data_IF_581352746688
#
_entry.id   IF_581352746688
#
_cell.length_a   1.000
_cell.length_b   1.000
_cell.length_c   1.000
_cell.angle_alpha   90.00
_cell.angle_beta   90.00
_cell.angle_gamma   90.00
#
_symmetry.space_group_name_H-M   'P 1'
#
loop_
_entity.id
_entity.type
_entity.pdbx_description
1 polymer ?
#
# COMPACT_ATOMS: atom_id res chain seq x y z
N UNK A 1 -60.98 -13.54 9.17
CA UNK A 1 -59.92 -13.67 9.60
C UNK A 1 -59.39 -12.69 9.18
N UNK A 2 -59.05 -12.85 7.35
CA UNK A 2 -58.05 -11.33 6.78
C UNK A 2 -58.95 -10.69 6.64
N UNK A 3 -59.88 -9.92 6.78
CA UNK A 3 -60.28 -8.65 6.85
C UNK A 3 -60.18 -7.82 8.01
N UNK A 4 -59.80 -8.47 9.00
CA UNK A 4 -59.08 -8.24 10.48
C UNK A 4 -57.40 -8.14 10.32
N UNK A 5 -57.35 -8.46 9.85
CA UNK A 5 -55.92 -8.60 9.43
C UNK A 5 -54.96 -7.17 8.66
N UNK A 6 -56.06 -6.70 7.85
CA UNK A 6 -55.25 -5.78 7.06
C UNK A 6 -56.21 -4.68 7.71
N UNK A 7 -57.12 -3.82 9.02
CA UNK A 7 -57.20 -3.08 9.27
C UNK A 7 -56.14 -2.82 10.91
N UNK A 8 -54.93 -3.92 10.69
CA UNK A 8 -54.28 -3.42 11.72
C UNK A 8 -52.70 -3.15 11.05
N UNK A 9 -52.29 -3.54 9.97
CA UNK A 9 -51.16 -3.33 8.52
C UNK A 9 -51.20 -1.56 8.51
N UNK A 10 -52.66 -1.46 8.26
CA UNK A 10 -52.59 0.01 7.56
C UNK A 10 -53.19 1.36 8.76
N UNK A 11 -53.33 0.74 10.13
CA UNK A 11 -52.94 1.57 10.67
C UNK A 11 -51.55 2.50 11.83
N UNK A 12 -50.45 1.41 11.57
CA UNK A 12 -49.52 1.68 12.01
C UNK A 12 -48.63 2.19 11.29
N UNK A 13 -48.45 2.45 9.67
CA UNK A 13 -47.35 3.35 9.15
C UNK A 13 -48.07 4.80 8.34
N UNK A 14 -48.71 5.37 8.84
CA UNK A 14 -49.54 6.64 8.54
C UNK A 14 -49.80 7.66 9.74
N UNK A 15 -48.90 7.22 10.55
CA UNK A 15 -48.51 7.98 11.50
C UNK A 15 -47.19 8.05 11.59
N UNK A 16 -45.91 9.16 11.83
CA UNK A 16 -46.25 10.50 10.65
C UNK A 16 -44.55 11.06 10.57
N UNK A 17 -44.13 11.46 9.78
CA UNK A 17 -43.50 12.44 9.53
C UNK A 17 -44.30 13.44 10.00
N UNK A 18 -43.76 14.39 11.06
CA UNK A 18 -43.25 15.96 11.27
C UNK A 18 -43.30 15.91 12.55
N UNK A 19 -41.91 16.82 12.59
CA UNK A 19 -41.91 18.15 13.35
C UNK A 19 -40.08 18.01 13.32
N UNK A 20 -39.66 19.32 12.51
CA UNK A 20 -38.24 19.39 13.23
C UNK A 20 -39.02 21.05 14.30
N UNK A 21 -38.50 20.79 15.28
CA UNK A 21 -38.50 21.59 16.45
C UNK A 21 -36.66 22.23 17.16
N UNK A 22 -37.03 23.63 16.65
CA UNK A 22 -35.88 24.13 17.56
C UNK A 22 -36.46 24.21 18.90
N UNK A 23 -35.22 24.19 19.76
CA UNK A 23 -35.57 24.74 21.26
C UNK A 23 -35.52 24.04 22.45
N UNK A 24 -33.99 24.27 23.28
CA UNK A 24 -34.48 23.93 24.67
C UNK A 24 -33.85 22.95 25.53
N UNK A 25 -32.83 23.18 25.68
CA UNK A 25 -31.77 23.42 27.34
C UNK A 25 -31.58 22.05 27.84
N UNK A 26 -30.05 21.71 27.96
CA UNK A 26 -29.00 21.09 28.95
C UNK A 26 -29.03 20.12 29.52
N UNK A 27 -27.89 19.97 29.29
CA UNK A 27 -27.08 18.77 30.04
C UNK A 27 -25.34 18.56 30.06
N UNK A 28 -24.47 18.58 30.90
CA UNK A 28 -22.97 18.32 30.97
C UNK A 28 -21.91 18.76 30.21
N UNK A 29 -21.06 19.25 30.76
CA UNK A 29 -19.72 19.90 29.98
C UNK A 29 -18.87 19.37 29.19
N UNK A 30 -17.76 19.51 28.45
CA UNK A 30 -16.54 19.38 28.33
C UNK A 30 -16.03 19.98 27.21
N UNK A 31 -14.85 20.31 27.91
CA UNK A 31 -13.72 21.49 27.11
C UNK A 31 -13.95 21.90 25.53
N UNK A 32 -13.65 22.24 25.62
CA UNK A 32 -13.64 22.38 23.66
C UNK A 32 -12.18 21.72 23.52
N UNK A 33 -12.08 20.63 22.97
CA UNK A 33 -10.54 20.11 22.50
C UNK A 33 -10.42 20.90 21.30
N UNK A 34 -9.13 21.54 21.29
CA UNK A 34 -8.31 22.29 20.50
C UNK A 34 -8.76 21.59 19.21
N UNK A 35 -9.13 21.65 18.12
CA UNK A 35 -9.01 21.92 16.63
C UNK A 35 -7.34 21.89 16.19
N UNK A 36 -6.57 20.49 15.71
CA UNK A 36 -5.36 21.26 15.04
C UNK A 36 -5.78 22.14 13.98
N UNK A 37 -5.69 23.37 14.16
CA UNK A 37 -5.70 24.11 12.59
C UNK A 37 -4.29 24.19 11.80
N UNK A 38 -4.30 23.25 11.16
CA UNK A 38 -3.36 22.46 10.16
C UNK A 38 -3.87 22.44 8.38
N UNK A 39 -4.65 23.37 8.05
CA UNK A 39 -4.72 23.44 6.57
C UNK A 39 -3.80 23.12 6.05
N UNK A 40 -3.08 22.43 6.10
CA UNK A 40 -1.70 21.97 4.79
C UNK A 40 -2.76 22.01 3.54
N UNK A 41 -2.84 22.89 2.36
CA UNK A 41 -3.11 22.84 1.31
C UNK A 41 -3.07 21.32 0.71
N UNK A 42 -4.53 21.46 0.29
CA UNK A 42 -4.76 20.11 -0.24
C UNK A 42 -3.92 19.47 -1.52
N UNK A 43 -2.72 19.12 -1.46
CA UNK A 43 -1.98 18.79 -2.27
C UNK A 43 -2.48 17.20 -2.69
N UNK A 44 -1.99 16.75 -3.82
CA UNK A 44 -2.83 15.71 -4.32
C UNK A 44 -1.72 14.81 -3.82
N UNK A 45 -2.87 13.23 -3.23
CA UNK A 45 -2.22 12.31 -2.71
C UNK A 45 -2.18 11.32 -4.11
N UNK A 46 -1.41 10.89 -3.52
CA UNK A 46 -0.42 9.58 -4.32
C UNK A 46 -0.60 8.14 -3.87
N UNK A 47 -1.61 6.99 -4.64
CA UNK A 47 -1.93 6.18 -3.84
C UNK A 47 -1.05 5.13 -5.11
N UNK A 48 0.05 4.39 -4.29
CA UNK A 48 0.63 3.57 -5.13
C UNK A 48 0.65 2.29 -4.86
N UNK A 49 0.40 0.67 -5.44
CA UNK A 49 -0.11 -0.49 -5.51
C UNK A 49 1.64 -0.99 -5.47
N UNK A 50 1.82 -1.89 -3.76
CA UNK A 50 3.23 -2.52 -4.04
C UNK A 50 2.97 -4.09 -3.95
N UNK A 51 3.41 -5.19 -4.75
CA UNK A 51 3.21 -6.43 -4.95
C UNK A 51 4.40 -6.82 -4.44
N UNK A 52 4.75 -7.90 -3.75
CA UNK A 52 5.75 -8.52 -3.40
C UNK A 52 5.64 -10.30 -3.29
N UNK A 53 7.28 -10.64 -3.27
CA UNK A 53 7.06 -12.10 -3.31
C UNK A 53 6.75 -12.79 -1.61
N UNK A 54 6.77 -12.16 -1.13
CA UNK A 54 6.70 -12.88 0.53
C UNK A 54 5.32 -12.09 0.82
N UNK A 55 4.95 -13.13 1.23
CA UNK A 55 3.67 -12.96 2.57
C UNK A 55 3.60 -11.93 3.53
N UNK A 56 2.20 -11.58 3.99
CA UNK A 56 2.41 -10.21 4.52
C UNK A 56 3.50 -10.42 6.09
N UNK A 57 3.29 -11.98 6.41
CA UNK A 57 3.88 -12.24 7.74
C UNK A 57 5.30 -12.47 7.80
N UNK A 58 5.78 -12.62 6.37
CA UNK A 58 7.26 -12.85 6.61
C UNK A 58 7.73 -11.84 6.86
N UNK A 59 9.33 -12.11 7.61
CA UNK A 59 10.12 -10.81 8.30
C UNK A 59 10.55 -10.39 7.37
N UNK A 60 10.89 -10.12 6.38
CA UNK A 60 11.33 -9.09 5.34
C UNK A 60 9.94 -7.95 5.09
N UNK A 61 8.54 -8.50 4.79
CA UNK A 61 7.79 -7.35 5.24
C UNK A 61 7.61 -6.31 6.83
N UNK A 62 7.13 -7.40 7.30
CA UNK A 62 7.13 -7.04 8.81
C UNK A 62 8.62 -6.36 9.26
N UNK A 63 9.64 -6.37 8.91
CA UNK A 63 10.54 -5.43 9.50
C UNK A 63 11.58 -4.71 8.23
N UNK A 64 11.05 -4.92 6.69
CA UNK A 64 11.58 -3.56 6.38
C UNK A 64 10.49 -3.18 5.39
N UNK A 65 9.67 -4.40 4.71
CA UNK A 65 9.02 -3.40 3.38
C UNK A 65 7.87 -2.54 4.26
N UNK A 66 7.41 -2.74 5.27
CA UNK A 66 6.61 -2.31 6.01
C UNK A 66 6.97 -1.08 6.68
N UNK A 67 7.91 -1.13 7.24
CA UNK A 67 9.10 0.20 8.10
C UNK A 67 9.18 1.38 7.09
N UNK A 68 9.55 0.92 5.45
CA UNK A 68 10.25 1.52 4.55
C UNK A 68 8.63 2.20 4.22
N UNK A 69 7.79 1.70 3.92
CA UNK A 69 6.31 2.42 3.34
C UNK A 69 5.71 3.27 4.27
N UNK A 70 5.70 3.02 5.72
CA UNK A 70 5.47 4.22 6.47
C UNK A 70 6.92 5.46 6.52
N UNK A 71 8.21 4.94 6.10
CA UNK A 71 8.58 5.70 6.53
C UNK A 71 8.40 6.85 5.26
N UNK A 72 8.17 6.54 3.78
CA UNK A 72 7.57 7.47 2.85
C UNK A 72 6.79 8.47 3.05
N UNK A 73 5.67 7.98 3.66
CA UNK A 73 3.97 7.95 4.27
C UNK A 73 4.76 9.41 4.71
N UNK A 74 5.46 9.48 6.18
CA UNK A 74 5.90 10.40 7.02
C UNK A 74 6.73 11.48 6.26
N UNK A 75 7.25 10.75 5.70
CA UNK A 75 8.65 12.30 4.88
C UNK A 75 8.22 12.83 3.72
N UNK A 76 6.94 12.06 2.97
CA UNK A 76 5.85 13.03 2.09
C UNK A 76 4.92 13.48 2.59
N UNK A 77 4.95 13.78 3.89
CA UNK A 77 4.01 14.67 4.72
C UNK A 77 2.36 14.08 4.30
N UNK A 78 2.46 12.46 4.31
CA UNK A 78 1.31 11.30 3.91
C UNK A 78 0.93 11.68 2.39
N UNK A 79 1.70 12.90 1.68
CA UNK A 79 1.24 12.81 0.35
C UNK A 79 1.35 11.39 -0.66
N UNK A 80 2.47 10.58 -0.11
CA UNK A 80 2.25 9.11 -0.45
C UNK A 80 2.05 8.41 0.29
N UNK A 81 0.99 7.29 -0.32
CA UNK A 81 0.36 5.91 0.35
C UNK A 81 0.33 4.58 -0.23
N UNK A 82 1.16 3.69 0.18
CA UNK A 82 1.28 2.99 -0.26
C UNK A 82 0.60 1.33 0.16
N UNK A 83 0.04 0.85 -0.57
CA UNK A 83 -1.13 -0.39 -0.54
C UNK A 83 0.05 -1.55 -0.38
N UNK A 84 0.31 -2.40 0.49
CA UNK A 84 0.67 -3.19 0.23
C UNK A 84 -0.04 -4.44 0.03
N UNK A 85 0.28 -5.87 -1.07
CA UNK A 85 -0.50 -6.55 -1.60
C UNK A 85 -0.04 -8.30 -1.67
N UNK A 86 -0.57 -9.03 -1.03
CA UNK A 86 0.40 -10.60 -1.02
C UNK A 86 0.52 -10.72 -2.48
N UNK A 87 1.26 -11.77 -2.63
CA UNK A 87 1.85 -12.47 -4.02
C UNK A 87 0.93 -12.82 -4.24
N UNK A 88 0.41 -12.81 -5.89
CA UNK A 88 -0.69 -13.27 -6.28
C UNK A 88 -2.17 -12.74 -6.70
N UNK A 89 -2.00 -11.69 -5.55
CA UNK A 89 -3.41 -11.35 -5.47
C UNK A 89 -3.58 -9.88 -6.37
N UNK A 90 -2.70 -9.31 -7.43
CA UNK A 90 -2.87 -8.29 -8.74
C UNK A 90 -2.46 -8.88 -9.74
N UNK A 91 -1.10 -9.22 -9.41
CA UNK A 91 -0.79 -10.10 -10.28
C UNK A 91 -0.08 -11.16 -10.50
N UNK A 92 -0.22 -12.27 -11.34
CA UNK A 92 1.12 -13.65 -11.06
C UNK A 92 2.20 -13.10 -10.50
N UNK A 93 2.82 -14.14 -9.95
CA UNK A 93 3.92 -13.75 -8.89
C UNK A 93 5.16 -13.54 -9.97
N UNK A 94 5.31 -14.53 -11.15
CA UNK A 94 6.13 -15.29 -11.90
C UNK A 94 6.07 -13.17 -12.69
N UNK A 95 5.26 -12.60 -12.52
CA UNK A 95 4.97 -11.64 -13.32
C UNK A 95 4.80 -10.36 -13.11
N UNK A 96 5.09 -10.27 -12.10
CA UNK A 96 5.66 -8.85 -10.76
C UNK A 96 6.04 -7.98 -11.72
N UNK A 97 7.24 -8.30 -12.42
CA UNK A 97 8.41 -7.21 -13.11
C UNK A 97 7.85 -6.72 -14.13
N UNK A 98 7.10 -7.45 -15.19
CA UNK A 98 6.82 -7.22 -16.23
C UNK A 98 5.34 -6.03 -16.21
N UNK A 99 5.03 -6.60 -14.95
CA UNK A 99 3.33 -5.72 -14.14
C UNK A 99 3.74 -4.47 -14.23
N UNK A 100 5.21 -4.74 -13.33
CA UNK A 100 5.85 -2.68 -12.77
C UNK A 100 5.79 -2.39 -13.95
N UNK A 101 6.76 -2.77 -14.88
CA UNK A 101 6.66 -2.42 -16.53
C UNK A 101 5.89 -1.87 -17.11
N UNK A 102 4.53 -2.21 -17.50
CA UNK A 102 3.48 -1.81 -17.89
C UNK A 102 2.55 -0.89 -16.62
N UNK A 103 2.83 -0.28 -15.78
CA UNK A 103 2.08 -0.09 -15.27
C UNK A 103 0.87 -0.53 -14.32
N UNK A 104 1.07 -1.93 -14.48
CA UNK A 104 -0.38 -2.43 -13.52
C UNK A 104 -0.37 -2.82 -12.20
N UNK A 105 1.27 -2.25 -11.66
CA UNK A 105 1.17 -2.56 -10.67
C UNK A 105 2.42 -1.58 -10.29
N UNK A 106 2.46 -0.36 -9.36
CA UNK A 106 3.28 0.88 -9.23
C UNK A 106 4.51 0.85 -9.28
N UNK A 107 4.89 -0.36 -8.13
CA UNK A 107 6.19 -0.91 -7.20
C UNK A 107 5.81 -2.78 -6.85
N UNK A 108 7.14 -3.41 -7.45
CA UNK A 108 7.68 -4.78 -7.52
C UNK A 108 8.68 -5.14 -6.98
N UNK A 109 8.46 -5.93 -5.77
CA UNK A 109 9.27 -7.21 -5.04
C UNK A 109 9.56 -7.76 -5.74
N UNK A 110 10.58 -8.24 -6.10
CA UNK A 110 10.75 -9.76 -7.09
C UNK A 110 12.32 -9.64 -7.45
N UNK A 111 12.29 -11.18 -7.08
CA UNK A 111 13.54 -12.45 -7.17
C UNK A 111 14.12 -11.95 -8.95
N UNK A 112 14.98 -11.99 -9.17
CA UNK A 112 15.71 -11.86 -10.49
C UNK A 112 15.79 -13.16 -11.10
N UNK A 113 16.04 -14.32 -10.04
CA UNK A 113 16.36 -15.49 -10.51
C UNK A 113 14.44 -16.07 -10.97
N UNK A 114 13.29 -15.12 -10.79
CA UNK A 114 12.32 -15.63 -11.58
C UNK A 114 12.08 -15.52 -12.75
N UNK A 115 13.57 -14.46 -13.67
CA UNK A 115 13.91 -14.20 -14.59
C UNK A 115 15.12 -14.82 -15.48
N UNK A 116 15.62 -15.87 -16.11
CA UNK A 116 16.82 -16.71 -16.03
C UNK A 116 17.02 -16.15 -17.27
N UNK A 117 18.77 -15.24 -17.39
CA UNK A 117 19.12 -14.53 -18.51
C UNK A 117 19.04 -13.24 -18.85
N UNK A 118 17.46 -12.77 -17.61
CA UNK A 118 17.65 -11.64 -18.23
C UNK A 118 18.49 -10.39 -16.78
N UNK A 119 18.61 -10.68 -16.31
CA UNK A 119 19.85 -9.68 -15.34
C UNK A 119 21.07 -10.52 -15.09
N UNK A 120 21.78 -10.86 -15.61
CA UNK A 120 23.22 -11.95 -15.88
C UNK A 120 24.01 -10.96 -15.07
N UNK A 121 24.36 -9.80 -14.88
CA UNK A 121 25.45 -9.14 -14.08
C UNK A 121 24.48 -9.29 -12.50
N UNK A 122 23.30 -8.97 -11.95
CA UNK A 122 22.88 -9.21 -10.44
C UNK A 122 22.94 -11.06 -10.29
N UNK A 123 22.70 -11.69 -11.23
CA UNK A 123 22.90 -13.11 -10.81
C UNK A 123 24.38 -13.50 -10.64
N UNK A 124 25.23 -12.44 -10.76
CA UNK A 124 26.68 -12.95 -10.22
C UNK A 124 26.34 -12.97 -8.72
N UNK A 125 25.27 -12.13 -8.26
CA UNK A 125 25.30 -11.62 -6.83
C UNK A 125 24.74 -12.67 -6.49
N UNK A 126 24.11 -13.97 -6.84
CA UNK A 126 23.36 -15.40 -6.30
C UNK A 126 24.63 -16.73 -6.12
N UNK A 127 25.95 -16.08 -6.81
CA UNK A 127 26.83 -17.02 -6.60
C UNK A 127 27.00 -17.91 -5.16
N UNK A 128 27.47 -18.64 -4.83
CA UNK A 128 27.36 -19.20 -3.32
C UNK A 128 28.98 -18.78 -2.53
N UNK A 129 28.95 -18.20 -1.70
CA UNK A 129 30.26 -17.37 -0.88
C UNK A 129 30.73 -16.48 -1.45
N UNK A 130 29.98 -15.25 -2.17
CA UNK A 130 30.78 -14.40 -2.54
C UNK A 130 30.53 -12.88 -1.91
N UNK A 131 29.77 -13.26 -0.78
CA UNK A 131 29.33 -11.88 0.28
C UNK A 131 29.07 -12.37 1.63
N UNK A 132 29.54 -12.04 2.92
CA UNK A 132 30.07 -12.48 3.84
C UNK A 132 28.34 -12.52 4.89
N UNK A 133 27.22 -12.06 4.22
CA UNK A 133 26.27 -11.84 4.58
C UNK A 133 25.02 -11.10 3.34
N UNK A 134 23.86 -10.78 4.64
CA UNK A 134 22.66 -10.37 3.59
C UNK A 134 22.48 -8.86 3.51
N UNK A 135 23.49 -8.37 4.73
CA UNK A 135 23.39 -6.77 5.39
C UNK A 135 24.88 -6.36 3.97
N UNK A 136 25.67 -7.28 3.59
CA UNK A 136 26.92 -6.76 2.90
C UNK A 136 26.38 -7.26 1.44
N UNK A 137 25.76 -8.51 1.07
CA UNK A 137 25.33 -8.39 -0.02
C UNK A 137 24.37 -7.45 -0.80
N UNK A 138 23.49 -6.86 -0.09
CA UNK A 138 22.46 -5.89 -0.32
C UNK A 138 23.21 -4.48 -0.40
N UNK A 139 24.39 -4.06 0.13
CA UNK A 139 24.99 -2.73 -0.02
C UNK A 139 25.65 -2.81 -0.91
N UNK A 140 26.65 -4.26 -1.32
CA UNK A 140 27.61 -4.18 -2.35
C UNK A 140 26.92 -4.32 -3.85
N UNK A 141 25.51 -5.24 -3.71
CA UNK A 141 24.67 -5.21 -5.14
C UNK A 141 24.08 -3.42 -5.62
N UNK A 142 23.71 -3.26 -4.23
CA UNK A 142 23.58 -1.24 -4.32
C UNK A 142 24.56 -0.29 -4.77
N UNK A 143 25.69 -0.64 -4.56
CA UNK A 143 26.73 -0.11 -4.64
C UNK A 143 27.15 0.02 -6.38
N UNK A 144 27.34 -1.81 -6.44
CA UNK A 144 27.24 -2.28 -8.09
C UNK A 144 26.71 -1.47 -8.66
N UNK A 145 25.13 -1.11 -8.65
CA UNK A 145 24.30 -0.28 -9.54
C UNK A 145 24.19 0.81 -9.87
N UNK A 146 24.40 1.46 -8.84
CA UNK A 146 25.17 3.16 -8.85
C UNK A 146 26.27 3.23 -9.73
N UNK A 147 27.37 2.30 -9.59
CA UNK A 147 28.50 2.33 -9.96
C UNK A 147 28.72 2.40 -11.62
N UNK A 148 28.06 1.02 -12.10
CA UNK A 148 28.30 0.84 -13.25
C UNK A 148 26.97 0.48 -14.06
N UNK A 149 27.12 1.94 -15.35
CA UNK A 149 26.32 1.46 -16.28
C UNK A 149 25.81 0.78 -16.29
N UNK A 150 26.51 -0.67 -16.78
CA UNK A 150 26.04 -1.30 -17.46
C UNK A 150 25.26 -2.49 -16.64
N UNK A 151 25.21 -2.41 -15.01
CA UNK A 151 23.91 -2.94 -14.25
C UNK A 151 23.03 -2.28 -14.06
N UNK A 152 22.68 -1.18 -14.86
CA UNK A 152 21.70 0.29 -14.32
C UNK A 152 20.97 -0.09 -15.82
N UNK A 153 21.51 -0.70 -16.45
CA UNK A 153 20.94 -1.30 -17.96
C UNK A 153 20.24 -2.79 -18.25
N UNK A 154 20.14 -3.55 -16.92
CA UNK A 154 19.35 -4.35 -16.51
C UNK A 154 18.39 -4.28 -16.30
N UNK A 155 17.94 -2.86 -15.54
CA UNK A 155 16.98 -2.21 -15.51
C UNK A 155 16.37 -0.79 -15.87
N UNK A 156 16.45 -1.01 -16.69
CA UNK A 156 16.19 0.15 -17.89
C UNK A 156 15.07 0.29 -17.65
N UNK A 157 14.11 -0.66 -18.19
CA UNK A 157 12.53 -0.46 -18.12
C UNK A 157 12.19 -0.28 -16.76
N UNK A 158 11.95 -0.29 -15.68
CA UNK A 158 11.64 0.20 -14.58
C UNK A 158 12.56 1.46 -13.62
N UNK A 159 12.53 1.64 -12.54
CA UNK A 159 13.54 2.40 -11.66
C UNK A 159 13.65 1.31 -10.05
N UNK A 160 14.80 1.00 -10.29
CA UNK A 160 15.58 0.64 -9.04
C UNK A 160 16.27 1.50 -8.05
#
# INVERSE_FOLDING_TARGET
MKKFLLAILVLTLSCGLLLTGCGGQQSGGEEPAKEPEGGAAAGKVFELSFVSEYMDKHPTVINGFMPWIKSIEENSGNQVKIAYYNPNTLCPQKDTFDSTISGMVDIGSSYCGYYPGKFPLNELMELPLIVPGAEAGSLVTWELYQKYPQWQDEFKETKM
#
